data_IF_934187161242
#
_entry.id   IF_934187161242
#
_cell.length_a   1.000
_cell.length_b   1.000
_cell.length_c   1.000
_cell.angle_alpha   90.00
_cell.angle_beta   90.00
_cell.angle_gamma   90.00
#
_symmetry.space_group_name_H-M   'P 1'
#
loop_
_entity.id
_entity.type
_entity.pdbx_description
1 polymer ?
#
# COMPACT_ATOMS: atom_id res chain seq x y z
N UNK A 1 69.24 14.40 -27.46
CA UNK A 1 69.85 15.27 -26.93
C UNK A 1 69.28 16.80 -27.20
N UNK A 2 68.22 17.06 -26.22
CA UNK A 2 67.50 18.14 -25.31
C UNK A 2 66.42 18.20 -24.49
N UNK A 3 66.53 18.45 -23.60
CA UNK A 3 65.61 18.38 -22.32
C UNK A 3 64.95 19.59 -22.26
N UNK A 4 63.55 19.43 -22.54
CA UNK A 4 62.57 20.55 -22.86
C UNK A 4 61.46 20.79 -21.29
N UNK A 5 61.97 21.69 -20.44
CA UNK A 5 60.91 21.99 -19.43
C UNK A 5 59.61 22.24 -19.53
N UNK A 6 58.45 21.76 -18.91
CA UNK A 6 57.18 22.31 -18.59
C UNK A 6 57.41 23.35 -17.69
N UNK A 7 56.55 24.06 -17.87
CA UNK A 7 55.94 25.47 -16.87
C UNK A 7 55.28 25.02 -15.67
N UNK A 8 55.30 25.02 -14.84
CA UNK A 8 54.68 24.97 -13.42
C UNK A 8 53.29 25.82 -13.52
N UNK A 9 52.34 25.32 -13.06
CA UNK A 9 50.88 26.02 -13.17
C UNK A 9 50.81 26.48 -11.81
N UNK A 10 50.45 28.11 -11.71
CA UNK A 10 50.32 28.54 -10.48
C UNK A 10 48.78 28.47 -9.56
N UNK A 11 48.55 28.51 -8.29
CA UNK A 11 47.59 28.34 -7.42
C UNK A 11 46.89 29.74 -7.36
N UNK A 12 45.49 29.77 -7.56
CA UNK A 12 45.28 30.99 -7.14
C UNK A 12 44.44 31.11 -5.23
N UNK A 13 44.46 31.81 -4.79
CA UNK A 13 44.00 32.13 -3.04
C UNK A 13 43.08 32.60 -3.00
N UNK A 14 42.55 31.88 -2.17
CA UNK A 14 41.25 32.05 -1.14
C UNK A 14 40.72 33.45 -0.90
N UNK A 15 39.62 33.78 -1.45
CA UNK A 15 38.70 34.96 -0.75
C UNK A 15 38.26 34.43 0.21
N UNK A 16 37.97 35.27 1.40
CA UNK A 16 37.44 35.31 2.48
C UNK A 16 36.50 35.80 2.59
N UNK A 17 35.10 35.23 2.90
CA UNK A 17 33.40 35.93 2.76
C UNK A 17 33.65 36.08 4.19
N UNK A 18 33.05 37.36 4.84
CA UNK A 18 32.87 38.02 5.83
C UNK A 18 31.45 37.16 6.74
N UNK A 19 31.76 36.58 7.87
CA UNK A 19 30.80 35.82 8.95
C UNK A 19 29.09 37.22 9.42
N UNK A 20 28.11 36.95 8.39
CA UNK A 20 26.89 37.80 9.27
C UNK A 20 26.63 36.89 10.57
N UNK A 21 26.57 37.60 11.85
CA UNK A 21 25.73 36.73 12.79
C UNK A 21 24.57 36.72 12.79
N UNK A 22 23.47 35.81 12.33
CA UNK A 22 21.81 35.98 12.91
C UNK A 22 21.08 35.23 14.00
N UNK A 23 20.75 35.74 14.92
CA UNK A 23 19.97 35.55 15.66
C UNK A 23 18.59 34.58 15.73
N UNK A 24 18.73 33.48 16.48
CA UNK A 24 17.60 32.47 16.54
C UNK A 24 16.48 33.04 16.86
N UNK A 25 14.94 32.81 15.82
CA UNK A 25 13.67 33.08 15.91
C UNK A 25 13.43 31.76 16.22
N UNK A 26 11.96 31.83 17.17
CA UNK A 26 11.85 30.76 17.75
C UNK A 26 11.11 29.64 16.14
N UNK A 27 11.51 28.48 15.76
CA UNK A 27 10.32 27.92 15.23
C UNK A 27 9.56 27.19 15.89
N UNK A 28 7.98 27.44 15.29
CA UNK A 28 6.91 26.78 15.95
C UNK A 28 7.03 25.41 15.12
N UNK A 29 6.81 24.53 15.89
CA UNK A 29 5.93 23.81 15.65
C UNK A 29 5.21 23.28 14.67
N UNK A 30 5.18 23.11 13.45
CA UNK A 30 3.97 22.35 12.38
C UNK A 30 3.87 21.25 12.86
N UNK A 31 2.78 20.70 12.97
CA UNK A 31 2.62 19.57 13.61
C UNK A 31 3.05 18.38 12.58
N UNK A 32 3.52 17.20 12.42
CA UNK A 32 3.73 15.85 11.44
C UNK A 32 2.51 15.47 11.30
N UNK A 33 2.12 15.86 9.92
CA UNK A 33 1.35 14.89 9.27
C UNK A 33 2.05 13.79 8.82
N UNK A 34 1.63 12.44 9.60
CA UNK A 34 1.99 11.24 9.88
C UNK A 34 1.43 10.59 8.39
N UNK A 35 2.62 10.04 8.07
CA UNK A 35 1.77 9.51 6.14
C UNK A 35 1.36 8.03 6.90
N UNK A 36 -0.20 7.68 6.92
CA UNK A 36 -0.63 6.48 6.60
C UNK A 36 -0.03 6.17 5.46
N UNK A 37 0.88 5.56 5.13
CA UNK A 37 1.09 4.35 4.02
C UNK A 37 0.74 2.98 5.28
N UNK A 38 -0.71 2.68 5.09
CA UNK A 38 -2.03 1.77 5.27
C UNK A 38 -1.34 0.66 5.41
N UNK A 39 -1.18 0.32 6.74
CA UNK A 39 -1.39 -1.26 7.45
C UNK A 39 -2.27 -1.04 7.92
N UNK A 40 -3.25 -2.62 7.72
CA UNK A 40 -4.64 -2.49 8.01
C UNK A 40 -3.99 -3.25 9.93
N UNK A 41 -4.51 -2.28 10.66
CA UNK A 41 -4.33 -2.41 12.12
C UNK A 41 -5.92 -2.60 12.68
N UNK A 42 -6.18 -3.60 12.82
CA UNK A 42 -7.85 -4.63 13.59
C UNK A 42 -7.58 -4.21 14.91
N UNK A 43 -8.07 -3.46 15.48
CA UNK A 43 -8.08 -3.40 17.08
C UNK A 43 -9.55 -3.53 17.57
N UNK A 44 -10.26 -4.87 18.16
CA UNK A 44 -11.36 -5.24 18.70
C UNK A 44 -11.50 -4.43 20.37
N UNK A 45 -12.42 -3.56 20.31
CA UNK A 45 -12.86 -2.57 21.59
C UNK A 45 -13.99 -2.86 22.08
N UNK A 46 -14.48 -3.76 23.01
CA UNK A 46 -16.04 -3.84 23.98
C UNK A 46 -16.67 -2.46 24.42
N UNK A 47 -18.03 -2.64 23.59
CA UNK A 47 -18.37 -1.10 24.25
C UNK A 47 -19.33 -1.78 25.36
N UNK A 48 -19.36 -1.29 26.23
CA UNK A 48 -20.59 -0.87 27.44
C UNK A 48 -21.19 0.38 27.19
N UNK A 49 -22.75 0.46 27.65
CA UNK A 49 -23.66 1.66 27.64
C UNK A 49 -23.87 2.31 28.80
N UNK A 50 -23.92 3.74 28.17
CA UNK A 50 -24.30 4.58 29.54
C UNK A 50 -25.36 5.75 28.88
N UNK A 51 -26.47 5.45 29.26
CA UNK A 51 -27.86 6.59 28.97
C UNK A 51 -27.50 8.19 29.51
N UNK A 52 -28.53 9.33 28.96
CA UNK A 52 -28.05 10.77 29.44
C UNK A 52 -28.62 11.78 28.61
N UNK A 53 -29.83 11.95 28.58
CA UNK A 53 -30.66 13.06 28.22
C UNK A 53 -30.53 13.91 27.76
N UNK A 54 -31.55 14.52 26.49
CA UNK A 54 -32.27 15.73 26.19
C UNK A 54 -31.86 17.27 26.95
N UNK A 55 -31.80 17.98 26.05
CA UNK A 55 -32.25 19.23 25.95
C UNK A 55 -32.92 19.84 24.34
N UNK A 56 -33.76 20.67 24.19
CA UNK A 56 -34.16 20.99 22.89
C UNK A 56 -34.22 22.40 22.19
N UNK A 57 -34.15 22.52 21.09
CA UNK A 57 -34.83 23.14 20.27
C UNK A 57 -34.55 24.76 20.36
N UNK A 58 -34.60 25.55 19.11
CA UNK A 58 -35.36 25.85 18.31
C UNK A 58 -35.38 25.26 16.40
N UNK A 59 -36.64 24.99 16.06
CA UNK A 59 -36.90 25.12 14.37
C UNK A 59 -36.52 26.62 13.31
N UNK A 60 -35.93 26.09 12.46
CA UNK A 60 -36.26 27.42 11.51
C UNK A 60 -36.80 27.32 9.60
N UNK A 61 -37.92 26.60 9.67
CA UNK A 61 -38.24 26.11 8.21
C UNK A 61 -37.66 26.70 7.05
N UNK A 62 -37.31 26.28 6.10
CA UNK A 62 -37.50 26.55 4.54
C UNK A 62 -36.94 25.62 3.76
N UNK A 63 -37.95 24.52 3.39
CA UNK A 63 -38.09 23.97 2.13
C UNK A 63 -37.67 24.70 1.17
N UNK A 64 -36.88 24.27 -0.12
CA UNK A 64 -37.17 24.15 -1.39
C UNK A 64 -37.55 22.99 -1.99
N UNK A 65 -38.93 22.68 -2.49
CA UNK A 65 -39.37 21.42 -3.40
C UNK A 65 -38.10 20.45 -4.29
N UNK A 66 -38.02 19.59 -3.88
CA UNK A 66 -37.01 18.19 -4.38
C UNK A 66 -38.54 18.14 -5.15
N UNK A 67 -37.86 17.99 -6.57
CA UNK A 67 -37.99 17.27 -7.61
C UNK A 67 -37.38 15.88 -7.65
N UNK A 68 -37.97 14.71 -7.27
CA UNK A 68 -38.10 13.55 -6.88
C UNK A 68 -37.86 12.52 -8.66
N UNK A 69 -37.23 12.07 -9.05
CA UNK A 69 -37.60 11.90 -10.16
C UNK A 69 -37.63 10.44 -9.72
N UNK A 70 -38.96 9.81 -10.22
CA UNK A 70 -39.53 8.50 -9.75
C UNK A 70 -38.83 7.62 -10.82
N UNK A 71 -37.59 6.97 -10.28
CA UNK A 71 -37.27 5.66 -10.91
C UNK A 71 -37.98 4.84 -10.74
N UNK A 72 -38.65 4.41 -11.81
CA UNK A 72 -39.10 2.69 -11.63
C UNK A 72 -38.36 1.84 -10.67
N UNK A 73 -39.04 0.96 -9.79
CA UNK A 73 -38.55 -0.16 -9.21
C UNK A 73 -38.41 -1.29 -10.20
N UNK A 74 -37.42 -1.33 -11.26
CA UNK A 74 -36.98 -2.60 -11.65
C UNK A 74 -35.68 -3.00 -11.17
N UNK A 75 -35.73 -3.86 -9.97
CA UNK A 75 -34.41 -4.51 -9.94
C UNK A 75 -33.90 -5.49 -10.82
N UNK A 76 -32.87 -5.09 -12.01
CA UNK A 76 -32.45 -5.92 -13.02
C UNK A 76 -32.23 -7.44 -11.94
N UNK A 77 -32.49 -8.20 -12.46
CA UNK A 77 -32.64 -9.90 -12.14
C UNK A 77 -31.04 -10.10 -12.49
N UNK A 78 -30.04 -10.31 -10.81
CA UNK A 78 -29.32 -11.21 -10.87
C UNK A 78 -29.20 -12.19 -12.18
N UNK A 79 -28.10 -12.63 -12.74
CA UNK A 79 -28.13 -13.43 -13.81
C UNK A 79 -27.58 -14.90 -13.09
N UNK A 80 -27.88 -15.76 -12.92
CA UNK A 80 -27.53 -17.17 -12.56
C UNK A 80 -26.22 -17.42 -11.58
N UNK A 81 -24.86 -16.56 -12.15
CA UNK A 81 -23.84 -16.47 -11.91
C UNK A 81 -23.58 -15.09 -10.51
N UNK A 82 -24.32 -14.45 -9.94
CA UNK A 82 -24.26 -13.37 -9.24
C UNK A 82 -23.83 -12.22 -9.96
N UNK A 83 -23.31 -11.59 -11.34
CA UNK A 83 -23.38 -10.50 -11.78
C UNK A 83 -24.43 -9.80 -12.22
N UNK A 84 -24.87 -9.10 -12.42
CA UNK A 84 -25.75 -8.08 -13.34
C UNK A 84 -25.40 -7.81 -14.79
N UNK A 85 -26.13 -8.56 -16.03
CA UNK A 85 -25.87 -7.97 -17.46
C UNK A 85 -25.80 -6.76 -17.77
N UNK A 86 -24.17 -6.88 -18.37
CA UNK A 86 -23.85 -5.73 -19.06
C UNK A 86 -24.98 -4.93 -20.21
N UNK A 87 -26.27 -4.33 -19.69
CA UNK A 87 -27.07 -3.83 -20.39
C UNK A 87 -26.81 -2.50 -20.80
N UNK A 88 -27.13 -1.78 -21.56
CA UNK A 88 -27.68 -0.18 -21.96
C UNK A 88 -27.73 0.68 -20.35
N UNK A 89 -28.96 -0.35 -19.38
CA UNK A 89 -29.38 0.61 -18.59
C UNK A 89 -27.58 0.39 -17.59
N UNK A 90 -27.47 -0.74 -17.39
CA UNK A 90 -26.58 -1.02 -16.22
C UNK A 90 -25.34 -0.15 -16.69
N UNK A 91 -24.91 -0.02 -17.91
CA UNK A 91 -23.65 0.44 -18.72
C UNK A 91 -24.00 1.99 -18.19
N UNK A 92 -25.03 2.45 -18.16
CA UNK A 92 -25.87 3.99 -18.03
C UNK A 92 -25.64 3.93 -16.39
N UNK A 93 -25.73 3.30 -15.35
CA UNK A 93 -25.57 3.66 -14.19
C UNK A 93 -24.44 3.58 -13.80
N UNK A 94 -23.82 2.28 -14.13
CA UNK A 94 -22.82 2.37 -13.99
C UNK A 94 -21.41 4.10 -14.09
N UNK A 95 -22.15 4.48 -15.46
CA UNK A 95 -21.74 5.87 -16.23
C UNK A 95 -21.67 6.96 -14.94
N UNK A 96 -22.79 7.06 -14.82
CA UNK A 96 -23.78 7.93 -13.50
C UNK A 96 -23.28 7.88 -12.35
N UNK A 97 -22.59 6.57 -11.69
CA UNK A 97 -22.15 6.02 -10.17
C UNK A 97 -20.28 7.00 -10.96
N UNK A 98 -19.58 6.69 -11.67
CA UNK A 98 -18.19 6.86 -11.79
C UNK A 98 -17.88 8.28 -11.99
N UNK A 99 -18.90 8.88 -12.64
CA UNK A 99 -19.20 10.49 -12.79
C UNK A 99 -18.95 11.16 -11.25
N UNK A 100 -19.94 10.42 -10.34
CA UNK A 100 -20.52 10.83 -9.16
C UNK A 100 -19.22 11.36 -8.45
N UNK A 101 -18.66 9.18 -8.18
CA UNK A 101 -17.35 9.72 -7.14
C UNK A 101 -16.30 10.40 -8.33
N UNK A 102 -15.97 10.62 -9.46
CA UNK A 102 -15.08 11.43 -9.76
C UNK A 102 -15.36 12.73 -9.23
N UNK A 103 -16.39 13.04 -9.42
CA UNK A 103 -16.76 14.51 -8.80
C UNK A 103 -16.83 15.06 -7.54
N UNK A 104 -17.64 13.67 -7.07
CA UNK A 104 -16.89 14.15 -5.05
C UNK A 104 -15.54 14.06 -4.88
N UNK A 105 -14.72 13.06 -5.20
CA UNK A 105 -13.09 12.89 -4.76
C UNK A 105 -12.08 13.73 -5.36
N UNK A 106 -12.82 14.80 -6.38
CA UNK A 106 -11.91 15.70 -6.98
C UNK A 106 -10.53 14.69 -7.51
N UNK A 107 -10.65 13.39 -7.82
CA UNK A 107 -9.58 12.71 -9.15
C UNK A 107 -9.37 13.19 -10.24
N UNK A 108 -8.28 13.12 -10.47
CA UNK A 108 -8.31 13.93 -12.02
C UNK A 108 -8.78 13.28 -13.27
N UNK A 109 -8.29 11.79 -13.38
CA UNK A 109 -8.94 10.99 -14.21
C UNK A 109 -8.97 9.40 -13.60
N UNK A 110 -9.57 8.64 -14.15
CA UNK A 110 -9.82 7.09 -13.70
C UNK A 110 -9.96 6.28 -15.38
N UNK A 111 -9.39 5.24 -15.51
CA UNK A 111 -9.58 4.02 -16.35
C UNK A 111 -10.27 2.72 -15.55
N UNK A 112 -11.37 2.52 -16.50
CA UNK A 112 -12.55 1.52 -15.80
C UNK A 112 -12.65 0.27 -16.98
N UNK A 113 -12.04 -0.85 -16.15
CA UNK A 113 -12.01 -2.12 -17.08
C UNK A 113 -13.06 -3.64 -16.47
N UNK A 114 -13.90 -3.81 -16.96
CA UNK A 114 -14.86 -4.74 -16.35
C UNK A 114 -15.44 -5.85 -17.81
N UNK A 115 -14.54 -6.86 -17.50
CA UNK A 115 -15.05 -8.58 -18.28
C UNK A 115 -15.96 -9.21 -17.60
N UNK A 116 -17.54 -9.43 -17.84
CA UNK A 116 -18.27 -10.77 -17.57
C UNK A 116 -18.64 -11.75 -18.49
N UNK A 117 -19.08 -12.52 -18.49
CA UNK A 117 -19.46 -13.63 -19.76
C UNK A 117 -20.49 -13.00 -20.66
N UNK A 118 -20.94 -11.38 -19.71
CA UNK A 118 -22.27 -10.73 -20.69
C UNK A 118 -21.92 -10.05 -21.73
N UNK A 119 -20.28 -9.91 -21.60
CA UNK A 119 -19.58 -8.43 -21.70
C UNK A 119 -18.71 -7.89 -21.79
N UNK A 120 -18.05 -6.84 -22.20
CA UNK A 120 -17.01 -5.93 -21.98
C UNK A 120 -17.76 -4.53 -21.49
N UNK A 121 -17.02 -3.68 -20.48
CA UNK A 121 -17.14 -2.45 -20.42
C UNK A 121 -15.96 -1.41 -20.24
N UNK A 122 -15.20 -0.88 -21.15
CA UNK A 122 -14.02 -0.05 -20.79
C UNK A 122 -14.27 1.24 -21.10
N UNK A 123 -13.64 2.08 -20.32
CA UNK A 123 -14.46 3.45 -20.62
C UNK A 123 -13.19 4.42 -19.31
N UNK A 124 -12.60 5.48 -19.60
CA UNK A 124 -11.89 6.56 -19.40
C UNK A 124 -12.59 8.02 -18.87
N UNK A 125 -12.43 8.39 -17.76
CA UNK A 125 -13.31 9.76 -17.49
C UNK A 125 -12.36 10.81 -16.58
N UNK A 126 -12.49 11.93 -17.10
CA UNK A 126 -11.59 13.14 -16.41
C UNK A 126 -10.94 12.82 -17.34
N UNK A 127 -9.44 13.87 -16.94
CA UNK A 127 -8.02 13.80 -17.56
C UNK A 127 -6.77 13.29 -17.01
N UNK A 128 -5.97 13.14 -18.18
CA UNK A 128 -4.67 12.00 -17.78
C UNK A 128 -3.71 13.56 -17.52
N UNK A 129 -3.73 14.36 -18.04
CA UNK A 129 -2.83 15.66 -17.79
C UNK A 129 -3.26 16.82 -17.22
N UNK A 130 -3.60 17.42 -15.90
CA UNK A 130 -4.57 18.83 -15.69
C UNK A 130 -3.89 20.10 -16.22
N UNK A 131 -2.87 19.76 -16.50
CA UNK A 131 -1.80 20.47 -16.94
C UNK A 131 -2.53 21.10 -18.99
N UNK A 132 -2.95 20.68 -19.69
CA UNK A 132 -3.00 20.37 -20.49
C UNK A 132 -4.54 20.26 -20.97
N UNK A 133 -4.75 19.76 -20.20
CA UNK A 133 -6.44 18.94 -19.89
C UNK A 133 -6.50 17.90 -21.05
N UNK A 134 -5.37 16.87 -20.91
CA UNK A 134 -5.50 15.78 -22.52
C UNK A 134 -6.52 14.39 -21.50
N UNK A 135 -7.27 13.90 -22.15
CA UNK A 135 -8.31 13.21 -21.93
C UNK A 135 -7.60 11.95 -21.38
N UNK A 136 -8.38 10.87 -19.97
CA UNK A 136 -7.79 10.19 -19.83
C UNK A 136 -8.44 8.82 -20.92
N UNK A 137 -7.19 7.85 -20.97
CA UNK A 137 -7.79 6.92 -22.19
C UNK A 137 -7.24 5.34 -21.61
N UNK A 138 -7.48 4.28 -21.92
CA UNK A 138 -7.47 3.05 -21.43
C UNK A 138 -5.98 2.71 -22.39
N UNK A 139 -5.19 3.15 -23.02
CA UNK A 139 -4.46 2.58 -23.40
C UNK A 139 -3.19 3.39 -22.80
N UNK A 140 -3.34 4.43 -21.84
CA UNK A 140 -2.10 4.69 -20.77
C UNK A 140 -1.70 3.82 -20.00
N UNK A 141 -0.67 4.36 -19.54
CA UNK A 141 0.63 3.40 -18.78
C UNK A 141 0.77 4.30 -17.23
N UNK A 142 -0.10 3.31 -16.28
CA UNK A 142 -0.12 4.05 -14.99
C UNK A 142 1.09 3.25 -14.10
N UNK A 143 1.66 3.64 -13.10
CA UNK A 143 2.04 2.59 -11.65
C UNK A 143 1.02 2.13 -11.12
N UNK A 144 1.28 0.84 -11.05
CA UNK A 144 0.03 0.06 -9.94
C UNK A 144 -0.11 -0.49 -8.83
N UNK A 145 1.25 0.36 -7.99
CA UNK A 145 1.64 0.09 -6.30
C UNK A 145 1.46 -1.18 -6.04
N UNK A 146 0.77 -1.51 -5.20
CA UNK A 146 0.86 -2.79 -4.37
C UNK A 146 0.45 -4.33 -5.44
N UNK A 147 -0.29 -4.01 -6.56
CA UNK A 147 -0.76 -5.05 -7.56
C UNK A 147 0.90 -5.62 -8.14
N UNK A 148 1.62 -4.51 -7.82
CA UNK A 148 3.23 -5.99 -8.12
C UNK A 148 3.10 -6.88 -7.23
N UNK A 149 2.84 -7.00 -5.95
CA UNK A 149 2.59 -8.04 -5.12
C UNK A 149 2.23 -9.39 -5.66
N UNK A 150 0.92 -9.41 -6.14
CA UNK A 150 0.75 -10.61 -7.05
C UNK A 150 1.43 -11.26 -8.33
N UNK A 151 2.39 -10.49 -8.74
CA UNK A 151 3.45 -11.17 -10.01
C UNK A 151 4.59 -11.37 -8.99
N UNK A 152 5.04 -10.36 -8.02
CA UNK A 152 6.26 -11.19 -6.85
C UNK A 152 5.40 -12.43 -6.53
N UNK A 153 4.67 -12.79 -6.20
CA UNK A 153 4.03 -14.20 -5.59
C UNK A 153 3.96 -14.97 -6.27
N UNK A 154 3.48 -14.37 -7.58
CA UNK A 154 3.55 -15.42 -8.87
C UNK A 154 5.07 -15.97 -9.12
N UNK A 155 6.05 -15.09 -9.24
CA UNK A 155 7.36 -15.84 -9.64
C UNK A 155 7.70 -16.31 -7.91
N UNK A 156 7.69 -16.11 -7.38
CA UNK A 156 7.87 -17.00 -6.20
C UNK A 156 7.28 -18.31 -5.92
N UNK A 157 6.47 -18.79 -6.23
CA UNK A 157 4.89 -19.45 -6.34
C UNK A 157 5.86 -20.44 -7.82
N UNK A 158 6.36 -19.95 -8.86
CA UNK A 158 7.00 -20.20 -9.76
C UNK A 158 8.13 -21.29 -9.49
N UNK A 159 8.70 -20.76 -8.87
CA UNK A 159 10.06 -21.27 -8.11
C UNK A 159 9.30 -22.54 -7.27
N UNK A 160 8.20 -22.27 -5.91
CA UNK A 160 7.85 -23.70 -5.84
C UNK A 160 7.39 -24.34 -6.39
N UNK A 161 6.58 -24.02 -7.77
CA UNK A 161 6.26 -25.71 -8.76
C UNK A 161 7.59 -26.32 -9.47
N UNK A 162 8.84 -25.47 -9.39
CA UNK A 162 10.05 -25.66 -10.10
C UNK A 162 10.91 -26.80 -8.95
N UNK A 163 10.61 -26.75 -7.93
CA UNK A 163 10.59 -27.66 -6.21
C UNK A 163 11.98 -26.58 -5.85
N UNK A 164 12.32 -25.47 -5.88
CA UNK A 164 13.42 -24.75 -5.48
C UNK A 164 13.30 -24.20 -3.99
N UNK A 165 12.24 -24.08 -3.93
CA UNK A 165 11.56 -23.83 -2.77
C UNK A 165 10.68 -24.49 -2.24
N UNK A 166 10.62 -24.51 -0.80
CA UNK A 166 8.80 -24.94 -0.03
C UNK A 166 8.29 -23.59 0.55
N UNK A 167 7.09 -23.81 0.96
CA UNK A 167 6.44 -22.88 1.38
C UNK A 167 6.60 -22.57 2.75
N UNK A 168 6.68 -23.57 3.27
CA UNK A 168 6.93 -23.57 4.90
C UNK A 168 8.75 -23.64 5.27
N UNK A 169 9.70 -23.66 4.21
CA UNK A 169 11.20 -23.24 4.26
C UNK A 169 11.10 -21.89 5.60
N UNK A 170 12.07 -21.62 6.29
CA UNK A 170 13.06 -21.06 7.05
C UNK A 170 13.87 -19.74 6.08
N UNK A 171 12.65 -18.92 6.06
CA UNK A 171 13.67 -17.34 5.46
C UNK A 171 15.21 -17.54 5.11
N UNK A 172 15.83 -17.64 6.21
CA UNK A 172 17.19 -17.80 6.52
C UNK A 172 17.59 -18.79 5.70
N UNK A 173 17.14 -19.72 5.41
CA UNK A 173 17.99 -20.91 4.07
C UNK A 173 17.98 -20.22 2.59
N UNK A 174 17.75 -18.76 2.57
CA UNK A 174 17.56 -18.56 1.04
C UNK A 174 18.10 -16.72 1.37
N UNK A 175 17.98 -15.95 2.52
CA UNK A 175 17.90 -14.39 2.25
C UNK A 175 18.81 -14.38 3.97
N UNK A 176 19.81 -14.17 3.81
CA UNK A 176 21.12 -13.63 4.93
C UNK A 176 20.42 -12.13 5.59
N UNK A 177 20.57 -12.29 7.03
CA UNK A 177 20.28 -11.00 7.56
C UNK A 177 18.88 -10.83 7.90
N UNK A 178 17.54 -11.74 7.71
CA UNK A 178 16.49 -11.13 7.92
C UNK A 178 15.80 -11.55 9.93
N UNK A 179 15.90 -10.42 10.40
CA UNK A 179 15.93 -10.87 12.00
C UNK A 179 14.70 -11.62 12.69
N UNK A 180 14.96 -12.72 12.84
CA UNK A 180 14.20 -13.95 13.07
C UNK A 180 14.23 -14.73 11.94
N UNK A 181 15.08 -14.59 10.89
CA UNK A 181 14.61 -15.35 9.63
C UNK A 181 14.28 -17.27 9.66
N UNK A 182 15.23 -17.81 10.47
CA UNK A 182 14.81 -19.12 11.23
C UNK A 182 13.06 -19.70 11.35
N UNK A 183 12.58 -18.38 12.37
CA UNK A 183 11.51 -18.32 12.44
C UNK A 183 9.99 -17.97 11.75
N UNK A 184 10.75 -17.77 10.65
CA UNK A 184 9.54 -17.11 9.23
C UNK A 184 9.81 -17.94 8.78
N UNK A 185 8.55 -18.47 7.87
CA UNK A 185 8.67 -18.85 6.66
C UNK A 185 8.33 -17.88 5.04
N UNK A 186 8.49 -18.85 4.41
CA UNK A 186 8.38 -17.90 3.25
C UNK A 186 6.99 -17.75 2.63
N UNK A 187 5.92 -18.75 3.37
CA UNK A 187 4.33 -19.03 3.58
C UNK A 187 3.73 -17.32 4.28
N UNK A 188 4.73 -17.29 5.15
CA UNK A 188 4.28 -16.05 6.70
C UNK A 188 4.64 -15.05 5.44
N UNK A 189 5.94 -14.31 4.73
CA UNK A 189 6.23 -13.38 4.40
C UNK A 189 4.95 -13.34 3.04
N UNK A 190 4.31 -14.04 2.29
CA UNK A 190 3.62 -13.77 1.06
C UNK A 190 2.51 -13.50 1.92
N UNK A 191 1.64 -14.57 3.26
CA UNK A 191 0.36 -14.48 3.66
C UNK A 191 0.78 -13.02 5.02
N UNK A 192 1.65 -11.76 4.93
CA UNK A 192 1.88 -10.70 5.61
C UNK A 192 1.41 -10.90 7.04
N UNK A 193 1.82 -11.79 7.70
CA UNK A 193 1.91 -12.66 8.76
C UNK A 193 3.77 -13.01 8.95
N UNK A 194 4.52 -12.19 8.64
CA UNK A 194 5.77 -12.30 9.17
C UNK A 194 6.41 -11.69 10.68
N UNK A 195 5.58 -10.89 10.91
CA UNK A 195 6.09 -9.64 12.44
C UNK A 195 7.06 -9.21 12.42
N UNK A 196 7.83 -8.66 11.37
CA UNK A 196 8.52 -7.98 11.10
C UNK A 196 7.93 -6.45 10.79
N UNK A 197 8.84 -5.69 11.15
CA UNK A 197 8.39 -4.07 11.46
C UNK A 197 8.41 -3.69 9.50
N UNK A 198 7.77 -2.97 9.33
CA UNK A 198 7.53 -2.87 8.10
C UNK A 198 8.03 -1.13 7.66
N UNK A 199 9.44 -1.40 6.82
CA UNK A 199 10.17 -0.21 6.65
C UNK A 199 9.77 1.11 5.89
N UNK A 200 8.99 1.04 5.31
CA UNK A 200 7.91 2.42 4.84
C UNK A 200 6.93 2.93 6.25
N UNK A 201 7.05 2.10 7.54
CA UNK A 201 6.62 3.31 8.69
C UNK A 201 7.82 3.54 9.33
N UNK A 202 8.85 3.61 8.94
CA UNK A 202 10.18 4.63 9.56
C UNK A 202 10.31 5.47 9.11
N UNK A 203 10.32 6.17 10.12
CA UNK A 203 10.32 7.88 10.48
C UNK A 203 11.52 8.46 9.42
N UNK A 204 12.61 8.08 9.17
CA UNK A 204 13.75 8.71 8.26
C UNK A 204 13.48 8.30 6.98
N UNK A 205 12.54 6.95 7.11
CA UNK A 205 12.46 6.26 5.62
C UNK A 205 11.51 7.61 4.56
N UNK A 206 10.14 7.73 6.02
CA UNK A 206 9.35 8.51 5.25
C UNK A 206 9.71 9.90 5.00
N UNK A 207 10.66 10.43 5.67
CA UNK A 207 11.38 11.81 5.63
C UNK A 207 12.44 11.69 4.59
N UNK A 208 13.30 10.67 4.23
CA UNK A 208 13.56 10.28 2.43
C UNK A 208 12.98 10.27 1.84
N UNK A 209 12.03 9.89 1.56
CA UNK A 209 10.96 9.62 0.28
C UNK A 209 10.33 11.00 -0.02
N UNK A 210 9.67 11.84 1.19
CA UNK A 210 9.08 12.67 0.91
C UNK A 210 10.05 14.34 0.39
N UNK A 211 11.21 14.03 1.13
CA UNK A 211 12.47 15.20 0.76
C UNK A 211 12.83 15.33 -0.91
N UNK A 212 12.94 14.14 -1.08
CA UNK A 212 14.10 13.13 -2.07
C UNK A 212 13.11 12.65 -3.03
N UNK A 213 12.42 12.81 -3.46
CA UNK A 213 10.85 11.85 -4.08
C UNK A 213 12.11 11.07 -5.55
N UNK A 214 13.42 11.11 -5.37
CA UNK A 214 14.47 10.73 -6.66
C UNK A 214 15.16 10.03 -6.27
N UNK A 215 15.70 10.08 -4.50
CA UNK A 215 15.93 9.31 -4.36
C UNK A 215 16.19 7.62 -4.83
N UNK A 216 17.36 7.29 -5.19
CA UNK A 216 17.56 5.77 -5.27
C UNK A 216 18.17 4.55 -4.51
N UNK A 217 16.47 3.70 -4.55
CA UNK A 217 16.83 3.13 -2.76
C UNK A 217 17.34 1.72 -3.52
N UNK A 218 18.33 1.34 -2.85
CA UNK A 218 18.08 -0.65 -2.72
C UNK A 218 17.47 -1.25 -2.08
N UNK A 219 17.37 -2.58 -2.50
CA UNK A 219 16.65 -3.38 -1.17
C UNK A 219 17.18 -3.49 0.11
N UNK A 220 18.71 -3.35 0.19
CA UNK A 220 19.13 -3.54 1.48
C UNK A 220 18.95 -2.88 2.12
N UNK A 221 18.85 -1.27 1.59
CA UNK A 221 18.75 -0.35 2.35
C UNK A 221 17.01 -0.18 2.68
N UNK A 222 16.50 -0.19 2.14
CA UNK A 222 14.93 -0.40 2.39
C UNK A 222 14.84 -1.58 3.60
N UNK A 223 15.05 -2.60 3.75
CA UNK A 223 15.53 -3.75 4.59
C UNK A 223 15.81 -2.88 5.80
N UNK A 224 16.81 -2.38 5.83
CA UNK A 224 17.92 -1.57 6.97
C UNK A 224 16.73 -0.69 7.66
N UNK A 225 16.00 0.07 6.89
CA UNK A 225 15.25 0.63 7.83
C UNK A 225 14.05 -0.16 8.42
N UNK A 226 13.56 -0.85 7.96
CA UNK A 226 12.93 -2.06 8.96
C UNK A 226 13.52 -2.73 10.04
N UNK A 227 14.68 -3.62 9.76
CA UNK A 227 15.75 -4.05 10.42
C UNK A 227 16.22 -3.34 11.76
N UNK A 228 16.00 -2.06 11.72
CA UNK A 228 16.26 -1.16 13.14
C UNK A 228 15.25 -1.49 13.99
N UNK A 229 14.02 -1.64 13.87
CA UNK A 229 12.99 -1.58 14.63
C UNK A 229 12.72 -3.25 15.30
N UNK A 230 12.44 -3.59 16.55
CA UNK A 230 12.19 -4.67 17.10
C UNK A 230 10.87 -5.50 16.41
N UNK A 231 10.93 -6.86 16.11
CA UNK A 231 9.31 -7.51 15.71
C UNK A 231 7.80 -6.84 16.55
N UNK A 232 6.90 -6.91 15.70
CA UNK A 232 6.07 -6.11 15.90
C UNK A 232 4.94 -7.28 16.59
N UNK A 233 5.26 -8.91 16.53
CA UNK A 233 4.65 -9.59 16.63
C UNK A 233 5.27 -10.78 16.23
N UNK A 234 5.24 -11.71 17.32
CA UNK A 234 5.59 -13.34 16.54
C UNK A 234 5.02 -14.22 15.48
N UNK A 235 6.15 -14.09 13.94
CA UNK A 235 6.09 -14.93 13.39
C UNK A 235 4.28 -15.79 13.18
N UNK A 236 3.74 -15.92 12.35
CA UNK A 236 2.01 -16.51 12.60
C UNK A 236 1.15 -15.87 12.91
N UNK A 237 1.39 -15.22 14.25
CA UNK A 237 0.15 -14.67 14.84
C UNK A 237 -1.05 -13.89 14.39
N UNK A 238 -0.51 -12.72 13.76
CA UNK A 238 -0.86 -12.03 13.25
C UNK A 238 -0.99 -10.78 11.53
N UNK A 239 -2.15 -10.49 11.05
CA UNK A 239 -1.79 -10.31 9.51
C UNK A 239 -1.21 -8.84 9.76
N UNK A 240 -0.21 -8.55 9.50
CA UNK A 240 0.11 -6.56 9.54
C UNK A 240 0.32 -6.42 8.21
N UNK A 241 -0.04 -5.78 7.29
CA UNK A 241 0.39 -5.39 5.79
C UNK A 241 1.89 -5.06 5.75
N UNK A 242 2.68 -5.49 4.77
CA UNK A 242 4.22 -5.53 5.44
C UNK A 242 5.12 -5.08 3.90
N UNK A 243 5.76 -3.76 3.83
CA UNK A 243 6.56 -3.94 1.76
C UNK A 243 7.49 -4.86 2.56
N UNK A 244 8.18 -4.52 3.38
CA UNK A 244 9.43 -5.21 4.20
C UNK A 244 9.11 -6.83 3.63
N UNK A 245 8.60 -7.54 3.70
CA UNK A 245 8.14 -9.26 3.17
C UNK A 245 8.10 -9.11 1.88
N UNK A 246 7.48 -8.26 1.28
CA UNK A 246 7.61 -8.81 -0.27
C UNK A 246 9.28 -8.27 -1.10
N UNK A 247 9.84 -7.03 -0.67
CA UNK A 247 11.25 -6.86 -0.69
C UNK A 247 12.41 -8.31 -0.08
N UNK A 248 11.99 -8.69 0.76
CA UNK A 248 12.66 -10.01 1.09
C UNK A 248 12.26 -11.23 -0.17
N UNK A 249 10.69 -11.34 -0.34
CA UNK A 249 10.69 -11.98 -1.02
C UNK A 249 11.30 -11.97 -3.06
N UNK A 250 11.54 -10.76 -3.25
CA UNK A 250 11.98 -10.27 -3.96
C UNK A 250 13.97 -10.79 -4.26
N UNK A 251 14.07 -10.45 -2.83
CA UNK A 251 15.48 -10.98 -3.06
C UNK A 251 15.69 -12.74 -2.98
N UNK A 252 14.76 -13.44 -2.60
CA UNK A 252 14.60 -14.46 -2.64
C UNK A 252 14.42 -15.35 -4.41
N UNK A 253 13.52 -14.11 -4.92
CA UNK A 253 13.22 -14.57 -6.49
C UNK A 253 14.92 -14.52 -7.23
N UNK A 254 15.63 -13.38 -6.46
CA UNK A 254 16.86 -13.12 -7.24
C UNK A 254 18.00 -14.16 -6.71
N UNK A 255 18.19 -14.95 -6.14
CA UNK A 255 18.89 -15.58 -5.19
C UNK A 255 18.79 -16.88 -6.01
N UNK A 256 17.14 -17.48 -6.01
CA UNK A 256 16.81 -18.86 -6.66
C UNK A 256 16.44 -18.74 -8.43
N UNK A 257 16.30 -17.21 -8.83
CA UNK A 257 16.01 -17.27 -10.41
C UNK A 257 17.16 -17.07 -10.79
N UNK A 258 18.77 -16.83 -10.21
CA UNK A 258 19.90 -15.99 -10.78
C UNK A 258 19.71 -14.96 -11.85
N UNK A 259 18.59 -14.26 -11.96
CA UNK A 259 18.66 -13.02 -12.45
C UNK A 259 18.19 -11.94 -11.53
N UNK A 260 18.22 -10.83 -12.09
CA UNK A 260 17.48 -9.84 -11.23
C UNK A 260 16.45 -9.76 -11.24
N UNK A 261 15.85 -9.51 -10.05
CA UNK A 261 14.16 -9.78 -10.01
C UNK A 261 12.96 -9.03 -11.07
N UNK A 262 13.24 -7.88 -11.37
CA UNK A 262 12.16 -7.46 -12.45
C UNK A 262 12.57 -8.56 -13.87
N UNK A 263 13.61 -8.92 -14.32
CA UNK A 263 13.96 -10.10 -15.29
C UNK A 263 13.10 -10.82 -14.88
N UNK A 264 13.26 -11.52 -13.65
CA UNK A 264 12.77 -13.09 -13.63
C UNK A 264 10.97 -12.64 -13.55
N UNK A 265 10.54 -11.73 -12.95
CA UNK A 265 9.00 -11.33 -12.93
C UNK A 265 8.86 -11.60 -14.56
N UNK A 266 9.53 -10.23 -15.18
CA UNK A 266 9.27 -10.13 -16.60
C UNK A 266 9.38 -11.76 -17.75
N UNK A 267 10.05 -12.17 -17.35
CA UNK A 267 10.59 -13.78 -18.07
C UNK A 267 9.35 -14.86 -17.65
N UNK A 268 8.92 -14.75 -16.22
CA UNK A 268 8.40 -16.02 -16.17
C UNK A 268 7.13 -15.61 -15.57
N UNK A 269 6.26 -14.44 -15.60
CA UNK A 269 5.43 -14.19 -15.37
C UNK A 269 4.57 -12.98 -16.27
N UNK A 270 5.50 -11.70 -16.53
CA UNK A 270 5.12 -10.53 -17.48
C UNK A 270 4.64 -11.89 -19.18
N UNK A 271 5.43 -12.14 -19.30
CA UNK A 271 5.78 -12.66 -20.51
C UNK A 271 4.58 -14.16 -21.07
N UNK A 272 4.49 -15.02 -20.08
CA UNK A 272 4.13 -16.00 -20.44
C UNK A 272 2.21 -15.63 -20.26
N UNK A 273 1.98 -14.66 -19.72
CA UNK A 273 0.79 -14.22 -18.83
C UNK A 273 0.18 -13.32 -20.23
N UNK A 274 0.80 -12.55 -21.33
CA UNK A 274 0.86 -12.38 -22.49
C UNK A 274 0.36 -10.67 -22.55
N UNK A 275 1.29 -10.04 -21.20
CA UNK A 275 0.95 -8.76 -20.74
C UNK A 275 1.83 -7.72 -21.10
N UNK A 276 1.36 -7.70 -22.72
CA UNK A 276 2.59 -6.73 -23.42
C UNK A 276 2.74 -5.24 -23.31
N UNK A 277 1.68 -4.84 -22.05
CA UNK A 277 1.98 -3.31 -21.71
C UNK A 277 2.20 -3.06 -20.07
N UNK A 278 2.80 -4.41 -19.72
CA UNK A 278 3.22 -4.72 -17.97
C UNK A 278 4.15 -4.60 -18.04
N UNK A 279 5.33 -3.47 -17.36
CA UNK A 279 6.16 -3.58 -17.32
C UNK A 279 7.34 -3.19 -15.64
N UNK A 280 7.92 -4.05 -15.49
CA UNK A 280 9.21 -3.55 -14.08
C UNK A 280 10.19 -2.67 -14.06
N UNK A 281 9.87 -1.33 -14.18
CA UNK A 281 10.78 -0.02 -14.01
C UNK A 281 12.23 -0.36 -13.11
N UNK A 282 13.36 0.10 -13.81
CA UNK A 282 14.23 0.49 -13.05
C UNK A 282 14.74 1.68 -12.66
N UNK A 283 13.58 2.66 -13.27
CA UNK A 283 14.17 3.84 -12.82
C UNK A 283 12.29 5.21 -12.74
N UNK A 284 12.47 6.50 -12.86
CA UNK A 284 11.25 6.96 -12.71
C UNK A 284 10.60 7.19 -14.21
N UNK A 285 11.49 6.91 -15.39
CA UNK A 285 10.60 6.49 -16.53
C UNK A 285 9.35 6.31 -16.75
N UNK A 286 8.31 7.04 -17.23
CA UNK A 286 7.15 6.09 -17.97
C UNK A 286 7.54 5.90 -19.28
N UNK A 287 6.76 4.79 -19.49
CA UNK A 287 6.46 4.42 -20.76
C UNK A 287 5.55 4.94 -21.69
N UNK A 288 5.66 5.62 -22.88
CA UNK A 288 4.45 6.17 -23.47
C UNK A 288 3.53 5.77 -24.31
N UNK A 289 2.06 5.63 -24.22
CA UNK A 289 1.73 6.88 -23.91
C UNK A 289 1.40 6.59 -22.05
N UNK A 290 1.35 7.62 -20.99
CA UNK A 290 1.26 7.74 -19.87
C UNK A 290 0.10 8.91 -19.27
N UNK A 291 -0.52 8.43 -18.19
CA UNK A 291 -1.23 9.48 -17.32
C UNK A 291 -0.01 10.36 -16.44
N UNK A 292 -0.46 11.56 -16.48
CA UNK A 292 0.17 12.20 -15.12
C UNK A 292 -0.15 11.82 -13.99
N UNK A 293 0.42 11.55 -12.85
CA UNK A 293 -0.17 10.98 -11.13
C UNK A 293 0.26 12.20 -10.39
N UNK A 294 -0.59 12.47 -9.63
CA UNK A 294 -0.79 13.60 -8.35
C UNK A 294 -0.75 13.36 -7.33
N UNK A 295 -0.24 13.88 -6.45
CA UNK A 295 0.38 13.21 -4.78
C UNK A 295 0.23 14.85 -4.11
N UNK A 296 -0.18 14.20 -2.80
CA UNK A 296 -0.41 14.87 -1.85
C UNK A 296 1.16 14.62 -0.68
N UNK A 297 1.52 13.58 -0.71
CA UNK A 297 2.69 13.12 -0.38
C UNK A 297 4.19 14.43 -0.53
N UNK A 298 3.80 15.21 -0.19
CA UNK A 298 5.03 16.81 -0.44
C UNK A 298 5.53 17.02 0.72
N UNK A 299 6.36 18.13 0.93
CA UNK A 299 6.88 18.64 2.51
C UNK A 299 6.05 19.34 2.99
N UNK A 300 5.14 19.99 2.11
CA UNK A 300 4.11 21.00 2.19
C UNK A 300 2.51 20.59 2.17
N UNK A 301 2.59 19.34 1.90
CA UNK A 301 1.40 19.04 1.49
C UNK A 301 0.64 19.20 0.61
N UNK A 302 1.11 20.40 -0.11
CA UNK A 302 0.09 20.93 -1.63
C UNK A 302 1.30 19.67 -2.54
N UNK A 303 -0.31 19.18 -3.53
CA UNK A 303 -0.33 18.67 -4.87
C UNK A 303 0.68 19.18 -5.30
N UNK A 304 1.48 18.10 -5.86
CA UNK A 304 2.36 17.77 -6.87
C UNK A 304 2.30 16.63 -7.95
N UNK A 305 3.01 17.08 -9.42
CA UNK A 305 3.09 15.65 -10.31
C UNK A 305 4.29 14.89 -9.98
N UNK A 306 3.92 13.83 -9.52
CA UNK A 306 5.10 12.59 -8.98
C UNK A 306 4.95 11.79 -10.11
N UNK A 307 4.70 11.82 -11.42
CA UNK A 307 4.67 11.48 -12.67
C UNK A 307 6.27 10.39 -12.83
N UNK A 308 7.41 11.32 -12.81
CA UNK A 308 8.60 10.72 -13.02
C UNK A 308 9.30 10.35 -11.79
N UNK A 309 8.81 10.34 -10.17
CA UNK A 309 9.06 10.34 -9.01
C UNK A 309 10.00 8.59 -9.34
N UNK A 310 11.29 8.42 -8.45
CA UNK A 310 11.57 7.35 -8.63
C UNK A 310 10.69 6.18 -7.57
N UNK A 311 10.43 4.93 -8.15
CA UNK A 311 9.92 3.84 -7.66
C UNK A 311 10.47 2.61 -6.93
N UNK A 312 11.96 2.88 -7.16
CA UNK A 312 12.61 1.92 -6.25
C UNK A 312 12.35 1.76 -4.65
N UNK A 313 12.27 2.86 -4.24
CA UNK A 313 11.44 2.62 -2.83
C UNK A 313 10.38 1.60 -2.25
N UNK A 314 9.61 0.53 -3.55
CA UNK A 314 8.70 0.04 -3.35
C UNK A 314 9.14 -1.18 -4.19
N UNK A 315 9.89 -1.33 -5.22
CA UNK A 315 10.93 -2.20 -5.60
C UNK A 315 9.47 -3.31 -5.87
N UNK A 316 10.15 -4.74 -5.19
CA UNK A 316 9.11 -5.72 -5.66
C UNK A 316 7.93 -5.80 -4.95
N UNK A 317 8.00 -5.06 -4.16
CA UNK A 317 6.40 -4.57 -3.38
C UNK A 317 5.57 -3.49 -4.70
N UNK A 318 5.81 -3.06 -4.94
CA UNK A 318 4.84 -1.67 -5.63
C UNK A 318 5.69 -1.21 -6.82
N UNK A 319 6.77 -1.49 -7.50
CA UNK A 319 7.06 -0.71 -8.60
C UNK A 319 6.60 -0.48 -9.75
N UNK A 320 5.60 -1.54 -10.26
CA UNK A 320 5.44 -1.97 -11.56
C UNK A 320 4.84 -0.85 -12.34
N UNK A 321 4.47 -0.86 -13.74
CA UNK A 321 3.75 -0.19 -14.38
C UNK A 321 3.10 -1.24 -15.45
N UNK A 322 1.53 -0.62 -15.57
CA UNK A 322 0.74 -0.89 -16.47
C UNK A 322 -0.32 -0.76 -17.25
N UNK A 323 -1.52 -1.05 -18.27
CA UNK A 323 -2.95 -0.88 -18.74
C UNK A 323 -3.37 -1.56 -18.04
N UNK A 324 -4.92 -0.58 -18.37
CA UNK A 324 -6.20 -1.71 -17.60
C UNK A 324 -6.28 -2.34 -18.19
N UNK A 325 -6.35 -2.67 -19.88
CA UNK A 325 -6.60 -4.00 -20.14
C UNK A 325 -5.79 -5.40 -20.01
N UNK A 326 -4.19 -4.54 -19.57
CA UNK A 326 -3.41 -5.61 -19.19
C UNK A 326 -4.03 -6.03 -17.59
N UNK A 327 -4.16 -5.04 -16.69
CA UNK A 327 -4.77 -5.16 -15.27
C UNK A 327 -6.11 -6.61 -15.49
N UNK A 328 -6.76 -6.45 -16.70
CA UNK A 328 -7.95 -6.83 -16.22
C UNK A 328 -7.97 -8.85 -16.77
N UNK A 329 -7.09 -9.00 -17.83
CA UNK A 329 -5.96 -10.05 -17.84
C UNK A 329 -5.58 -10.42 -17.13
N UNK A 330 -4.43 -9.76 -16.02
CA UNK A 330 -4.13 -10.24 -15.17
C UNK A 330 -4.90 -10.75 -13.71
N UNK A 331 -5.92 -9.87 -13.52
CA UNK A 331 -6.61 -10.67 -12.76
C UNK A 331 -7.27 -11.80 -12.73
N UNK A 332 -7.91 -11.94 -14.02
CA UNK A 332 -7.81 -13.12 -14.12
C UNK A 332 -7.08 -14.76 -14.21
N UNK A 333 -6.00 -14.12 -14.63
CA UNK A 333 -4.56 -15.12 -15.31
C UNK A 333 -4.32 -15.46 -13.21
N UNK A 334 -4.28 -14.06 -12.68
CA UNK A 334 -3.66 -14.48 -11.08
C UNK A 334 -4.65 -15.07 -10.51
N UNK A 335 -6.02 -15.11 -10.45
CA UNK A 335 -6.89 -15.64 -9.56
C UNK A 335 -6.91 -17.14 -9.72
N UNK A 336 -7.10 -17.46 -11.50
CA UNK A 336 -7.63 -18.90 -11.67
C UNK A 336 -6.28 -19.70 -12.07
N UNK A 337 -5.11 -19.30 -11.56
CA UNK A 337 -3.81 -19.91 -12.26
C UNK A 337 -3.37 -20.43 -12.94
N UNK A 338 -3.76 -19.95 -13.78
CA UNK A 338 -3.04 -19.87 -15.39
C UNK A 338 -1.43 -20.63 -15.70
N UNK A 339 -0.86 -19.75 -14.59
CA UNK A 339 0.61 -19.70 -14.81
C UNK A 339 1.02 -20.65 -13.64
N UNK A 340 0.79 -21.59 -12.86
CA UNK A 340 1.12 -22.34 -11.37
C UNK A 340 0.35 -23.95 -11.59
N UNK A 341 0.86 -24.57 -10.82
CA UNK A 341 0.21 -25.68 -10.86
C UNK A 341 -0.54 -25.48 -9.85
N UNK A 342 -1.69 -26.49 -9.99
CA UNK A 342 -2.94 -26.70 -9.68
C UNK A 342 -3.19 -26.42 -7.94
N UNK A 343 -1.95 -27.69 -7.59
CA UNK A 343 -1.88 -27.60 -5.88
C UNK A 343 -1.20 -26.40 -5.39
N UNK A 344 -0.41 -25.55 -6.04
CA UNK A 344 0.18 -24.48 -5.81
C UNK A 344 -0.85 -23.42 -5.48
N UNK A 345 -1.68 -23.46 -6.77
CA UNK A 345 -2.53 -22.12 -6.80
C UNK A 345 -3.26 -22.54 -5.48
N UNK A 346 -3.70 -23.89 -5.45
CA UNK A 346 -4.77 -24.31 -4.61
C UNK A 346 -4.08 -23.74 -2.91
N UNK A 347 -2.80 -23.61 -2.81
CA UNK A 347 -2.13 -22.82 -1.81
C UNK A 347 -2.02 -21.56 -1.59
N UNK A 348 -2.20 -20.53 -2.55
CA UNK A 348 -2.21 -19.27 -2.93
C UNK A 348 -3.61 -18.52 -2.59
N UNK A 349 -4.45 -19.41 -2.85
CA UNK A 349 -6.03 -19.09 -2.62
C UNK A 349 -6.40 -19.41 -1.02
N UNK A 350 -5.75 -20.46 -0.47
CA UNK A 350 -5.87 -20.03 1.50
C UNK A 350 -5.44 -18.52 2.10
N UNK A 351 -6.78 -18.16 1.63
CA UNK A 351 -7.11 -16.96 2.93
C UNK A 351 -6.95 -17.01 4.32
N UNK A 352 -6.13 -15.90 5.02
CA UNK A 352 -6.66 -15.70 5.98
C UNK A 352 -7.40 -14.65 6.84
N UNK A 353 -7.77 -14.52 7.72
CA UNK A 353 -8.54 -13.45 8.21
C UNK A 353 -7.79 -11.87 8.14
N UNK A 354 -8.02 -10.96 8.29
CA UNK A 354 -7.18 -10.19 8.08
C UNK A 354 -7.30 -9.13 9.44
N UNK A 355 -8.79 -9.13 9.96
CA UNK A 355 -9.06 -8.57 10.81
C UNK A 355 -10.48 -7.79 10.04
N UNK A 356 -10.55 -7.74 8.78
CA UNK A 356 -11.94 -6.73 8.32
C UNK A 356 -12.87 -7.82 8.13
N UNK A 357 -13.93 -7.42 8.19
CA UNK A 357 -15.05 -8.12 7.90
C UNK A 357 -15.57 -8.65 6.56
N UNK A 358 -15.01 -9.54 6.03
CA UNK A 358 -15.34 -10.27 4.64
C UNK A 358 -13.82 -10.38 4.12
N UNK A 359 -12.61 -9.89 4.62
CA UNK A 359 -11.47 -9.39 3.52
C UNK A 359 -10.78 -10.37 4.55
N UNK A 360 -9.90 -11.24 3.64
CA UNK A 360 -8.77 -12.59 3.91
C UNK A 360 -7.81 -12.02 3.10
N UNK A 361 -6.88 -12.25 3.33
CA UNK A 361 -5.06 -12.58 2.73
C UNK A 361 -4.86 -13.86 2.59
N UNK A 362 -4.33 -13.88 1.11
CA UNK A 362 -3.66 -15.37 0.94
C UNK A 362 -2.06 -14.80 0.59
N UNK A 363 -1.63 -15.61 -0.52
CA UNK A 363 0.24 -15.68 -0.79
C UNK A 363 0.02 -14.27 -2.24
N UNK A 364 -0.43 -13.19 -1.36
CA UNK A 364 -0.24 -12.08 -2.30
C UNK A 364 -1.33 -11.63 -3.22
N UNK A 365 -2.39 -11.89 -2.10
CA UNK A 365 -3.50 -11.42 -2.83
C UNK A 365 -4.59 -11.56 -1.72
N UNK A 366 -5.61 -10.46 -1.99
CA UNK A 366 -6.84 -10.56 -1.08
C UNK A 366 -7.89 -11.58 -1.78
N UNK A 367 -8.47 -11.85 -0.64
CA UNK A 367 -10.37 -11.80 -1.13
C UNK A 367 -10.97 -10.97 0.05
N UNK A 368 -11.95 -10.09 -1.33
CA UNK A 368 -12.63 -9.17 -0.29
C UNK A 368 -14.14 -9.51 -1.12
N UNK A 369 -15.03 -9.92 -0.29
CA UNK A 369 -16.19 -10.32 -0.31
C UNK A 369 -16.03 -11.68 -1.16
N UNK A 370 -15.36 -12.32 -1.59
CA UNK A 370 -15.13 -12.57 -3.06
C UNK A 370 -14.71 -12.30 -4.28
N UNK A 371 -13.91 -11.19 -4.29
CA UNK A 371 -13.26 -10.53 -5.59
C UNK A 371 -11.94 -11.00 -4.82
N UNK A 372 -11.34 -11.79 -5.66
CA UNK A 372 -9.54 -12.31 -5.44
C UNK A 372 -8.98 -11.31 -6.44
N UNK A 373 -7.76 -10.53 -5.49
CA UNK A 373 -6.88 -10.05 -6.29
C UNK A 373 -6.50 -8.95 -5.44
N UNK A 374 -5.73 -7.77 -5.94
CA UNK A 374 -5.12 -6.66 -4.97
C UNK A 374 -5.29 -5.37 -5.34
N UNK A 375 -5.46 -4.13 -4.59
CA UNK A 375 -5.24 -3.05 -4.55
C UNK A 375 -3.83 -2.39 -4.55
N UNK A 376 -3.58 -1.02 -5.30
CA UNK A 376 -2.27 -0.03 -5.18
C UNK A 376 -2.75 0.85 -5.01
N UNK A 377 -1.79 1.28 -4.16
CA UNK A 377 -1.37 2.72 -4.12
C UNK A 377 -0.13 3.33 -3.65
N UNK A 378 0.10 4.38 -4.48
CA UNK A 378 1.89 5.36 -4.48
C UNK A 378 2.46 6.38 -5.01
N UNK A 379 2.64 7.15 -4.25
CA UNK A 379 2.33 8.71 -4.95
C UNK A 379 2.48 8.87 -6.25
N UNK A 380 0.86 9.53 -6.84
CA UNK A 380 -0.02 9.89 -7.77
C UNK A 380 -0.49 9.01 -8.72
N UNK A 381 -0.97 7.66 -7.73
CA UNK A 381 -1.37 6.66 -8.28
C UNK A 381 -2.19 5.90 -7.65
N UNK A 382 -3.29 5.21 -7.64
CA UNK A 382 -3.87 4.39 -7.39
C UNK A 382 -4.69 2.59 -8.70
N UNK A 383 -4.58 1.83 -7.91
CA UNK A 383 -5.42 0.66 -9.28
C UNK A 383 -6.14 -0.36 -8.27
N UNK A 384 -7.20 -1.18 -8.86
CA UNK A 384 -7.74 -2.00 -8.29
C UNK A 384 -8.06 -2.78 -9.59
N UNK A 385 -7.55 -4.46 -9.12
CA UNK A 385 -7.45 -5.43 -10.17
C UNK A 385 -7.85 -6.54 -9.45
N UNK A 386 -9.14 -6.96 -9.90
CA UNK A 386 -10.07 -8.74 -8.97
C UNK A 386 -10.56 -9.41 -9.92
N UNK A 387 -10.92 -10.12 -9.78
CA UNK A 387 -11.64 -11.02 -10.41
C UNK A 387 -12.46 -11.92 -9.53
N UNK A 388 -13.86 -12.30 -9.63
CA UNK A 388 -14.84 -12.97 -9.42
C UNK A 388 -15.22 -14.40 -9.75
N UNK A 389 -14.52 -15.25 -9.19
CA UNK A 389 -14.57 -16.46 -9.71
C UNK A 389 -16.25 -17.10 -10.10
N UNK A 390 -17.19 -17.07 -8.91
CA UNK A 390 -18.70 -17.16 -9.20
C UNK A 390 -18.90 -16.60 -10.47
N UNK A 391 -18.59 -16.03 -10.76
CA UNK A 391 -19.27 -15.00 -11.88
C UNK A 391 -18.51 -14.91 -12.98
N UNK A 392 -17.37 -15.48 -13.51
CA UNK A 392 -16.32 -15.05 -14.33
C UNK A 392 -15.88 -13.96 -14.72
N UNK A 393 -15.85 -12.82 -13.71
CA UNK A 393 -15.76 -11.21 -14.11
C UNK A 393 -14.74 -10.70 -13.33
N UNK A 394 -14.01 -9.39 -14.23
CA UNK A 394 -13.34 -8.84 -13.72
C UNK A 394 -13.75 -7.34 -13.62
N UNK A 395 -12.96 -6.53 -12.61
CA UNK A 395 -13.05 -5.24 -12.43
C UNK A 395 -11.36 -4.98 -12.46
N UNK A 396 -10.70 -3.91 -13.02
CA UNK A 396 -9.66 -3.35 -12.94
C UNK A 396 -10.11 -1.75 -13.20
N UNK A 397 -9.59 -1.03 -12.16
CA UNK A 397 -9.40 0.27 -11.91
C UNK A 397 -8.05 1.26 -12.01
N UNK A 398 -7.32 2.25 -12.70
CA UNK A 398 -6.28 2.63 -12.73
C UNK A 398 -6.82 4.63 -12.62
N UNK A 399 -6.19 5.05 -11.74
CA UNK A 399 -6.85 6.35 -11.05
C UNK A 399 -5.44 7.17 -11.04
N UNK A 400 -5.60 8.34 -11.33
CA UNK A 400 -3.88 9.19 -11.60
C UNK A 400 -3.72 10.25 -10.36
N UNK A 401 -4.25 9.60 -9.02
CA UNK A 401 -3.91 10.40 -7.90
C UNK A 401 -4.21 9.34 -6.78
N UNK A 402 -3.15 9.70 -6.07
CA UNK A 402 -3.30 8.95 -4.04
C UNK A 402 -3.84 9.83 -3.28
N UNK A 403 -4.30 11.17 -3.57
CA UNK A 403 -5.14 11.91 -2.60
C UNK A 403 -5.81 11.07 -2.38
N UNK A 404 -6.15 11.14 -0.60
CA UNK A 404 -7.53 10.27 -0.03
C UNK A 404 -8.46 11.42 -0.15
N UNK A 405 -9.41 10.93 -0.08
CA UNK A 405 -10.83 11.47 0.58
C UNK A 405 -11.67 11.10 1.46
N UNK A 406 -11.58 11.76 2.43
CA UNK A 406 -11.95 11.54 3.80
C UNK A 406 -11.44 10.51 4.80
N UNK A 407 -10.41 10.58 4.30
CA UNK A 407 -9.14 9.26 4.65
C UNK A 407 -9.54 7.98 4.10
N UNK A 408 -9.88 7.65 3.31
CA UNK A 408 -9.95 6.44 2.04
C UNK A 408 -9.48 6.83 0.85
N UNK A 409 -8.77 5.83 0.19
CA UNK A 409 -8.48 5.62 -1.07
C UNK A 409 -9.51 5.83 -2.18
N UNK A 410 -9.85 6.57 -2.93
CA UNK A 410 -10.50 6.60 -3.70
C UNK A 410 -10.63 5.79 -4.65
N UNK A 411 -9.75 4.58 -5.30
CA UNK A 411 -10.43 3.61 -6.11
C UNK A 411 -11.01 2.59 -4.99
N UNK A 412 -10.88 2.52 -3.91
CA UNK A 412 -11.93 1.71 -3.38
C UNK A 412 -13.52 2.19 -3.00
N UNK A 413 -13.79 3.97 -3.22
CA UNK A 413 -14.67 4.23 -3.88
C UNK A 413 -15.40 3.68 -4.66
N UNK A 414 -14.72 3.99 -5.94
CA UNK A 414 -15.42 3.70 -7.45
C UNK A 414 -15.21 1.91 -7.31
N UNK A 415 -14.63 1.32 -6.40
CA UNK A 415 -14.93 -0.69 -6.52
C UNK A 415 -16.12 -1.11 -6.08
N UNK A 416 -16.01 -0.03 -4.92
CA UNK A 416 -17.29 -0.01 -3.95
C UNK A 416 -18.91 0.20 -4.92
N UNK A 417 -18.91 1.17 -5.43
CA UNK A 417 -20.05 2.10 -5.89
C UNK A 417 -20.31 1.12 -7.36
N UNK A 418 -19.25 0.49 -7.93
CA UNK A 418 -19.18 -0.16 -9.30
C UNK A 418 -19.53 -1.79 -9.36
N UNK A 419 -19.23 -2.46 -7.95
CA UNK A 419 -19.74 -3.43 -7.76
C UNK A 419 -21.08 -3.13 -7.12
N UNK A 420 -21.80 -2.58 -5.87
CA UNK A 420 -23.38 -2.30 -5.89
C UNK A 420 -24.33 -2.29 -6.99
N UNK A 421 -23.84 -1.64 -8.05
CA UNK A 421 -24.38 -1.78 -9.08
C UNK A 421 -24.28 -3.81 -9.95
N UNK A 422 -23.15 -4.22 -10.15
CA UNK A 422 -22.56 -5.14 -10.75
C UNK A 422 -22.60 -6.42 -10.27
N UNK A 423 -22.65 -6.60 -9.45
CA UNK A 423 -22.69 -7.82 -7.90
C UNK A 423 -23.16 -7.50 -7.09
N UNK A 424 -24.59 -7.55 -6.53
CA UNK A 424 -24.53 -6.27 -5.25
C UNK A 424 -24.39 -7.48 -3.64
N UNK A 425 -24.18 -8.73 -4.44
CA UNK A 425 -24.03 -10.16 -3.44
C UNK A 425 -22.48 -9.74 -2.68
N UNK A 426 -21.85 -9.25 -3.35
CA UNK A 426 -20.51 -9.56 -3.49
C UNK A 426 -19.47 -8.24 -3.96
N UNK A 427 -20.36 -6.99 -3.18
CA UNK A 427 -19.93 -5.71 -2.76
C UNK A 427 -18.35 -5.31 -2.64
N UNK A 428 -17.40 -5.11 -3.26
CA UNK A 428 -15.76 -4.42 -2.95
C UNK A 428 -15.99 -3.40 -1.88
N UNK A 429 -15.52 -3.54 -0.51
CA UNK A 429 -15.08 -2.98 0.43
C UNK A 429 -13.99 -2.75 1.11
N UNK A 430 -13.02 -2.26 1.10
CA UNK A 430 -12.03 -1.30 2.25
C UNK A 430 -12.26 -0.54 2.83
N UNK A 431 -12.35 -0.80 4.14
CA UNK A 431 -12.55 -0.02 5.46
C UNK A 431 -11.34 0.78 5.41
N UNK A 432 -12.23 2.27 5.66
CA UNK A 432 -11.27 3.48 5.91
C UNK A 432 -10.13 3.32 6.57
N UNK A 433 -8.74 3.62 6.71
CA UNK A 433 -7.55 3.36 7.22
C UNK A 433 -8.06 3.97 8.85
N UNK A 434 -7.89 3.19 10.03
CA UNK A 434 -8.68 3.10 11.56
C UNK A 434 -7.40 4.58 11.52
N UNK A 435 -7.71 5.77 11.96
CA UNK A 435 -7.07 6.70 12.62
C UNK A 435 -6.17 5.59 13.75
N UNK A 436 -4.66 6.18 13.34
CA UNK A 436 -3.99 5.45 14.53
C UNK A 436 -4.70 5.73 15.87
N UNK A 437 -4.45 5.02 17.25
CA UNK A 437 -4.47 5.10 18.14
C UNK A 437 -3.57 6.44 19.02
N UNK A 438 -4.34 7.50 19.11
CA UNK A 438 -4.08 8.72 19.70
C UNK A 438 -3.19 8.47 20.98
N UNK A 439 -1.52 7.95 20.86
CA UNK A 439 -0.65 8.41 22.35
C UNK A 439 -1.76 8.64 23.56
N UNK A 440 -1.80 8.04 24.08
CA UNK A 440 -2.68 8.69 25.59
C UNK A 440 -1.40 9.75 26.24
N UNK A 441 -2.11 10.93 26.04
CA UNK A 441 -1.21 12.25 26.67
C UNK A 441 -0.90 12.17 28.04
N UNK A 442 0.41 12.05 28.06
CA UNK A 442 1.20 11.67 29.16
C UNK A 442 0.40 12.70 30.53
N UNK A 443 -0.27 12.49 30.66
CA UNK A 443 -0.60 13.15 32.06
C UNK A 443 0.25 13.99 33.20
N UNK A 444 0.59 14.95 32.72
CA UNK A 444 1.57 16.02 33.17
C UNK A 444 0.55 15.79 35.41
N UNK A 445 1.46 15.16 35.92
CA UNK A 445 1.60 15.02 37.59
C UNK A 445 2.05 16.30 38.22
N UNK A 446 0.65 16.31 38.42
CA UNK A 446 0.54 17.76 39.04
C UNK A 446 0.90 16.82 41.00
N UNK A 447 2.40 17.66 40.97
CA UNK A 447 3.05 17.04 42.69
C UNK A 447 2.45 17.53 43.44
N UNK A 448 1.97 17.16 45.00
CA UNK A 448 1.02 17.91 46.11
C UNK A 448 1.95 19.02 46.73
N UNK A 449 1.31 19.81 47.30
CA UNK A 449 1.86 21.26 48.07
C UNK A 449 2.35 20.13 49.23
N UNK A 450 3.48 21.24 49.90
CA UNK A 450 4.14 20.66 51.01
C UNK A 450 3.27 20.86 51.86
N UNK A 451 3.49 20.28 53.05
CA UNK A 451 2.83 20.74 54.72
C UNK A 451 2.93 19.47 55.49
N UNK A 452 3.98 19.56 56.45
CA UNK A 452 4.01 19.52 58.12
C UNK A 452 4.45 18.09 58.50
N UNK A 453 5.59 18.21 59.50
CA UNK A 453 6.22 18.20 60.44
C UNK A 453 5.45 16.92 61.21
N UNK A 454 6.39 15.60 61.33
CA UNK A 454 6.59 15.11 62.74
C UNK A 454 7.87 13.70 62.44
N UNK A 455 8.76 14.31 63.71
CA UNK A 455 9.70 13.65 64.06
C UNK A 455 9.49 11.87 64.46
N UNK A 456 10.71 11.26 64.13
CA UNK A 456 10.46 9.57 64.60
C UNK A 456 12.02 8.88 63.82
N UNK A 457 12.92 8.95 65.30
CA UNK A 457 14.16 8.53 64.85
C UNK A 457 14.40 6.79 64.90
N UNK A 458 15.01 6.30 63.86
CA UNK A 458 15.12 4.66 63.44
C UNK A 458 15.69 3.88 64.68
N UNK A 459 15.62 2.41 64.30
CA UNK A 459 16.98 1.60 64.68
C UNK A 459 17.62 0.47 63.44
N UNK A 460 18.51 0.91 63.70
CA UNK A 460 19.72 -0.07 63.24
C UNK A 460 19.51 -1.22 62.87
N UNK A 461 20.82 -1.95 62.04
CA UNK A 461 21.18 -2.86 60.88
C UNK A 461 21.31 -3.75 61.99
N UNK A 462 21.26 -5.55 61.83
CA UNK A 462 23.09 -6.12 61.88
C UNK A 462 23.53 -6.45 60.68
N UNK A 463 24.91 -6.78 60.82
CA UNK A 463 25.67 -6.73 59.72
C UNK A 463 26.40 -8.76 59.13
N UNK A 464 26.47 -8.51 58.35
CA UNK A 464 27.57 -9.49 57.55
C UNK A 464 27.70 -11.51 57.94
N UNK A 465 27.39 -12.02 56.81
CA UNK A 465 28.71 -12.66 56.70
C UNK A 465 28.72 -13.28 55.04
N UNK A 466 29.83 -12.91 54.44
CA UNK A 466 30.78 -14.06 53.53
C UNK A 466 31.76 -15.16 54.65
N UNK A 467 32.13 -16.39 53.63
CA UNK A 467 32.91 -16.31 52.71
C UNK A 467 32.95 -17.84 52.36
N UNK A 468 33.51 -18.17 50.98
CA UNK A 468 34.54 -19.39 51.18
C UNK A 468 33.93 -20.76 49.86
N UNK A 469 34.76 -20.11 49.08
CA UNK A 469 35.21 -21.02 48.11
C UNK A 469 35.27 -23.10 47.82
N UNK A 470 35.00 -23.64 46.90
CA UNK A 470 36.14 -24.59 46.63
C UNK A 470 35.60 -25.08 45.58
N UNK A 471 36.22 -25.38 44.57
CA UNK A 471 36.96 -25.93 43.43
C UNK A 471 35.97 -27.16 43.51
N UNK A 472 35.05 -28.23 42.39
CA UNK A 472 36.34 -29.00 40.87
C UNK A 472 35.42 -28.80 40.26
#
# INVERSE_FOLDING_TARGET
>A
MTKTRRPRQAVPRSIAVPRCAATPRPVRRAGAAALALTGLLSAAACSGPSSGKQAAEPVITAEPAALSPSYGSGSPSASANGVVPLTPDVTARLDAAIQRVLSQTGVPGVNVGIITPGGTYLKSFGVADKTTGTPMDPSLHLRIGSETKTFTATAVLRLVDQGKVGLDDPISAYVDGVPGGDGITVRQLGEMRSGLFPYSSDPDFVNTLINDPNHVFTPDQLLAYGYKHPAVSPPGTQFQYNNSNYIILGKLVEKLGGLPAGRFITDQVITPAALGQTSFPTDGTMPSPYAHGYTEQTPSGAIADATNWNPSWAWTAGAMISTVADLESWARTMATGALLKPATQAERLKTLPTGDPGVGYGFGLFDNNGWIGHNGSLPGYESVAVYLPQAQSTLALQLNTDVLYQGSEPSSLFANEITKILSPKHVYSIPPASAAPSTPASGSASGPAPGATSTGSPPSLPASNSPSTVRT
#
